data_IF_445283449202
#
_entry.id   IF_445283449202
#
_cell.length_a   1.000
_cell.length_b   1.000
_cell.length_c   1.000
_cell.angle_alpha   90.00
_cell.angle_beta   90.00
_cell.angle_gamma   90.00
#
_symmetry.space_group_name_H-M   'P 1'
#
loop_
_entity.id
_entity.type
_entity.pdbx_description
1 polymer ?
#
# COMPACT_ATOMS: atom_id res chain seq x y z
N UNK A 1 72.18 -46.34 25.22
CA UNK A 1 71.58 -46.44 23.84
C UNK A 1 69.91 -45.68 24.03
N UNK A 2 69.43 -45.43 24.70
CA UNK A 2 67.73 -44.68 25.33
C UNK A 2 68.30 -43.47 24.89
N UNK A 3 67.89 -42.48 24.47
CA UNK A 3 68.47 -41.08 24.85
C UNK A 3 68.05 -41.18 22.92
N UNK A 4 68.70 -41.63 22.44
CA UNK A 4 68.96 -41.21 20.56
C UNK A 4 67.81 -41.71 20.16
N UNK A 5 66.52 -42.54 21.06
CA UNK A 5 65.28 -42.82 20.10
C UNK A 5 63.97 -41.80 20.38
N UNK A 6 64.35 -41.30 21.80
CA UNK A 6 63.19 -39.83 22.08
C UNK A 6 63.60 -38.51 21.24
N UNK A 7 64.24 -38.59 20.82
CA UNK A 7 64.66 -37.44 19.71
C UNK A 7 64.00 -37.90 18.36
N UNK A 8 63.80 -38.85 17.74
CA UNK A 8 63.26 -39.14 16.67
C UNK A 8 61.65 -38.72 16.73
N UNK A 9 61.24 -39.58 18.13
CA UNK A 9 59.90 -39.44 18.84
C UNK A 9 59.29 -38.52 18.72
N UNK A 10 60.56 -37.17 19.02
CA UNK A 10 59.53 -35.94 19.19
C UNK A 10 60.08 -34.96 17.18
N UNK A 11 60.64 -35.47 16.93
CA UNK A 11 60.64 -34.48 15.24
C UNK A 11 59.58 -35.57 14.62
N UNK A 12 59.41 -36.55 14.90
CA UNK A 12 57.79 -36.70 13.75
C UNK A 12 56.76 -36.30 14.53
N UNK A 13 56.75 -35.60 15.93
CA UNK A 13 55.76 -34.99 16.64
C UNK A 13 55.14 -33.45 16.08
N UNK A 14 56.76 -32.21 15.49
CA UNK A 14 56.86 -31.56 14.98
C UNK A 14 56.46 -31.52 13.46
N UNK A 15 56.51 -32.45 12.85
CA UNK A 15 56.32 -32.64 11.58
C UNK A 15 54.97 -31.64 11.67
N UNK A 16 54.58 -30.09 11.12
CA UNK A 16 53.49 -29.52 10.30
C UNK A 16 53.01 -30.62 9.66
N UNK A 17 51.37 -31.38 9.69
CA UNK A 17 50.63 -31.97 9.00
C UNK A 17 50.77 -31.49 8.25
N UNK A 18 50.96 -31.98 7.29
CA UNK A 18 50.54 -31.25 5.44
C UNK A 18 49.24 -30.60 5.70
N UNK A 19 49.13 -29.25 5.55
CA UNK A 19 47.96 -28.30 5.35
C UNK A 19 48.02 -29.04 4.20
N UNK A 20 46.75 -29.60 3.78
CA UNK A 20 46.22 -30.17 2.17
C UNK A 20 46.31 -28.11 1.80
N UNK A 21 47.07 -28.66 0.63
CA UNK A 21 46.78 -27.17 0.14
C UNK A 21 45.02 -27.25 -0.42
N UNK A 22 44.48 -26.39 -0.39
CA UNK A 22 43.31 -25.64 -0.70
C UNK A 22 42.92 -26.58 -1.98
N UNK A 23 41.96 -26.96 -2.32
CA UNK A 23 41.85 -27.68 -3.56
C UNK A 23 41.82 -26.43 -4.83
N UNK A 24 42.85 -26.16 -5.68
CA UNK A 24 42.92 -25.31 -6.81
C UNK A 24 41.67 -24.88 -7.51
N UNK A 25 40.98 -25.68 -7.37
CA UNK A 25 39.39 -25.06 -8.38
C UNK A 25 38.14 -25.14 -7.48
N UNK A 26 38.21 -24.24 -7.57
CA UNK A 26 36.58 -23.54 -6.88
C UNK A 26 35.32 -24.10 -7.77
N UNK A 27 35.39 -25.11 -9.02
CA UNK A 27 34.58 -25.14 -9.45
C UNK A 27 33.80 -25.79 -8.76
N UNK A 28 34.06 -26.80 -7.60
CA UNK A 28 32.88 -27.52 -6.71
C UNK A 28 32.04 -26.46 -6.51
N UNK A 29 31.87 -25.45 -6.39
CA UNK A 29 31.16 -25.23 -5.50
C UNK A 29 29.90 -24.16 -6.86
N UNK A 30 30.30 -24.35 -8.15
CA UNK A 30 29.44 -24.18 -8.98
C UNK A 30 29.15 -25.32 -9.71
N UNK A 31 29.22 -26.49 -9.82
CA UNK A 31 29.20 -28.10 -10.71
C UNK A 31 27.94 -27.82 -11.90
N UNK A 32 27.04 -26.92 -11.55
CA UNK A 32 26.38 -26.62 -12.64
C UNK A 32 26.75 -25.68 -13.58
N UNK A 33 27.91 -25.14 -13.86
CA UNK A 33 28.11 -24.74 -14.73
C UNK A 33 28.99 -25.16 -15.47
N UNK A 34 29.39 -25.57 -16.84
CA UNK A 34 30.10 -26.05 -17.73
C UNK A 34 31.71 -25.66 -17.14
N UNK A 35 32.63 -26.31 -17.42
CA UNK A 35 34.07 -25.94 -17.39
C UNK A 35 34.40 -25.04 -18.43
N UNK A 36 34.42 -25.27 -19.16
CA UNK A 36 34.02 -24.48 -20.42
C UNK A 36 33.03 -23.26 -21.20
N UNK A 37 33.08 -22.29 -20.85
CA UNK A 37 32.14 -21.20 -20.89
C UNK A 37 32.11 -20.67 -22.14
N UNK A 38 31.55 -19.76 -22.35
CA UNK A 38 31.32 -18.86 -23.56
C UNK A 38 29.88 -17.95 -22.91
N UNK A 39 29.71 -17.10 -24.27
CA UNK A 39 28.76 -16.42 -23.95
C UNK A 39 27.43 -16.67 -24.19
N UNK A 40 27.04 -17.68 -24.61
CA UNK A 40 25.93 -18.36 -24.42
C UNK A 40 25.39 -19.33 -23.44
N UNK A 41 26.00 -19.50 -22.63
CA UNK A 41 25.85 -20.28 -21.60
C UNK A 41 25.38 -19.61 -20.54
N UNK A 42 25.34 -18.19 -21.10
CA UNK A 42 24.49 -17.28 -19.80
C UNK A 42 23.05 -16.58 -20.41
N UNK A 43 22.05 -16.56 -20.04
CA UNK A 43 21.73 -16.65 -18.27
C UNK A 43 21.75 -17.83 -18.35
N UNK A 44 21.98 -18.69 -16.54
CA UNK A 44 21.64 -19.86 -16.22
C UNK A 44 19.94 -19.33 -15.25
N UNK A 45 19.38 -20.94 -16.44
CA UNK A 45 17.83 -20.65 -15.46
C UNK A 45 17.81 -21.52 -14.29
N UNK A 46 17.19 -20.73 -13.26
CA UNK A 46 16.89 -21.41 -12.23
C UNK A 46 15.50 -21.42 -11.85
N UNK A 47 14.89 -22.93 -11.34
CA UNK A 47 13.31 -22.58 -11.10
C UNK A 47 13.46 -23.26 -9.70
N UNK A 48 12.52 -22.18 -8.75
CA UNK A 48 12.57 -22.40 -7.43
C UNK A 48 10.90 -22.67 -7.26
N UNK A 49 10.65 -23.79 -6.47
CA UNK A 49 9.39 -24.57 -6.58
C UNK A 49 8.99 -24.27 -4.41
N UNK A 50 9.31 -23.05 -4.35
CA UNK A 50 8.86 -22.17 -2.98
C UNK A 50 7.38 -21.33 -3.03
N UNK A 51 6.29 -21.20 -2.17
CA UNK A 51 5.67 -19.92 -1.94
C UNK A 51 6.43 -18.68 -1.58
N UNK A 52 7.48 -18.70 -0.66
CA UNK A 52 8.10 -17.79 -0.67
C UNK A 52 8.36 -16.64 -1.82
N UNK A 53 8.53 -15.54 -1.45
CA UNK A 53 8.42 -14.54 -2.39
C UNK A 53 10.24 -14.30 -2.52
N UNK A 54 11.30 -14.63 -1.49
CA UNK A 54 12.27 -14.34 -1.67
C UNK A 54 12.92 -15.60 -1.08
N UNK A 55 14.15 -15.56 -1.98
CA UNK A 55 15.46 -16.61 -1.67
C UNK A 55 16.92 -15.86 -1.93
N UNK A 56 17.61 -16.63 -1.19
CA UNK A 56 19.37 -16.81 -1.40
C UNK A 56 19.41 -17.26 -2.33
N UNK A 57 20.79 -16.74 -3.60
CA UNK A 57 21.22 -17.10 -4.58
C UNK A 57 22.77 -17.10 -4.39
N UNK A 58 23.30 -18.01 -4.91
CA UNK A 58 24.42 -18.41 -4.33
C UNK A 58 25.26 -17.53 -5.93
N UNK A 59 26.23 -16.05 -5.92
CA UNK A 59 26.71 -16.03 -6.68
C UNK A 59 28.60 -15.93 -6.52
N UNK A 60 29.38 -16.27 -7.61
CA UNK A 60 30.53 -16.03 -7.41
C UNK A 60 31.32 -15.03 -6.52
N UNK A 61 32.32 -14.99 -5.86
CA UNK A 61 32.95 -13.96 -5.17
C UNK A 61 34.19 -13.36 -5.74
N UNK A 62 35.13 -12.62 -5.54
CA UNK A 62 35.90 -12.09 -5.81
C UNK A 62 37.42 -12.79 -5.68
N UNK A 63 37.21 -14.03 -5.15
CA UNK A 63 38.22 -15.25 -4.91
C UNK A 63 37.89 -16.16 -5.79
N UNK A 64 37.15 -16.59 -6.37
CA UNK A 64 35.92 -17.36 -7.86
C UNK A 64 37.29 -17.28 -8.42
N UNK A 65 37.53 -18.69 -8.81
CA UNK A 65 38.28 -18.95 -10.04
C UNK A 65 38.06 -20.20 -10.74
N UNK A 66 37.38 -20.29 -12.06
CA UNK A 66 36.45 -21.50 -12.75
C UNK A 66 37.42 -22.49 -13.02
N UNK A 67 37.91 -21.94 -14.16
CA UNK A 67 39.02 -23.03 -15.04
C UNK A 67 40.46 -22.96 -14.55
N UNK A 68 40.73 -21.55 -14.73
CA UNK A 68 42.55 -21.25 -14.58
C UNK A 68 42.53 -20.30 -13.24
N UNK A 69 43.73 -20.69 -12.47
CA UNK A 69 44.30 -19.97 -11.44
C UNK A 69 44.24 -18.52 -11.77
N UNK A 70 44.53 -17.85 -13.05
CA UNK A 70 44.59 -16.76 -13.72
C UNK A 70 43.34 -16.32 -13.62
N UNK A 71 42.17 -16.61 -14.22
CA UNK A 71 40.63 -16.60 -13.94
C UNK A 71 40.50 -15.40 -13.13
N UNK A 72 39.79 -14.25 -13.26
CA UNK A 72 39.56 -12.94 -12.29
C UNK A 72 37.71 -13.30 -13.03
N UNK A 73 37.02 -13.32 -10.89
CA UNK A 73 35.78 -12.66 -11.00
C UNK A 73 35.54 -11.31 -10.56
N UNK A 74 34.92 -10.51 -10.77
CA UNK A 74 34.08 -9.35 -10.62
C UNK A 74 32.90 -9.13 -10.26
N UNK A 75 32.80 -9.21 -9.29
CA UNK A 75 31.06 -8.59 -8.46
C UNK A 75 30.60 -8.07 -8.88
N UNK A 76 29.43 -8.01 -9.53
CA UNK A 76 28.51 -6.72 -9.50
C UNK A 76 28.12 -5.66 -8.26
N UNK A 77 27.74 -4.12 -8.65
CA UNK A 77 27.36 -3.50 -7.55
C UNK A 77 26.36 -4.11 -7.04
N UNK A 78 25.65 -4.89 -7.37
CA UNK A 78 24.57 -5.30 -6.39
C UNK A 78 24.57 -6.79 -6.05
N UNK A 79 26.02 -7.23 -5.83
CA UNK A 79 26.11 -8.50 -5.54
C UNK A 79 27.08 -7.45 -4.22
N UNK A 80 27.36 -6.68 -4.25
CA UNK A 80 28.74 -5.94 -3.13
C UNK A 80 28.03 -5.84 -2.01
N UNK A 81 26.82 -4.90 -2.12
CA UNK A 81 26.27 -4.62 -1.14
C UNK A 81 26.16 -5.83 -0.03
N UNK A 82 25.96 -6.97 -0.52
CA UNK A 82 25.37 -8.20 0.73
C UNK A 82 27.05 -8.95 1.01
N UNK A 83 28.39 -8.80 0.86
CA UNK A 83 29.58 -9.60 1.29
C UNK A 83 29.87 -9.60 2.57
N UNK A 84 28.91 -8.93 3.44
CA UNK A 84 29.21 -8.59 4.20
C UNK A 84 28.60 -9.70 5.20
N UNK A 85 27.08 -10.55 4.81
CA UNK A 85 26.30 -10.61 5.40
C UNK A 85 26.22 -12.09 5.60
N UNK A 86 27.28 -12.86 5.00
CA UNK A 86 27.79 -14.20 5.42
C UNK A 86 29.42 -13.93 5.84
N UNK A 87 30.00 -13.46 6.87
CA UNK A 87 31.78 -13.95 6.58
C UNK A 87 31.97 -14.87 6.70
N UNK A 88 32.77 -15.13 5.09
CA UNK A 88 33.00 -16.62 5.04
C UNK A 88 34.85 -16.03 5.06
N UNK A 89 35.57 -16.77 5.49
CA UNK A 89 37.22 -16.47 5.42
C UNK A 89 37.90 -16.65 3.78
N UNK A 90 36.59 -16.94 3.01
CA UNK A 90 37.70 -17.34 1.65
C UNK A 90 36.63 -16.91 0.43
N UNK A 91 36.22 -15.57 0.24
CA UNK A 91 35.54 -14.95 -0.92
C UNK A 91 35.42 -15.62 -1.88
N UNK A 92 35.10 -16.65 -1.74
CA UNK A 92 35.09 -17.31 -3.56
C UNK A 92 33.66 -17.63 -3.31
N UNK A 93 32.50 -17.07 -2.65
CA UNK A 93 31.18 -17.07 -2.89
C UNK A 93 30.57 -15.96 -2.14
N UNK A 94 29.40 -15.26 -3.12
CA UNK A 94 28.38 -14.50 -1.75
C UNK A 94 27.01 -15.00 -1.84
N UNK A 95 25.97 -14.98 -0.94
CA UNK A 95 24.72 -15.23 -0.69
C UNK A 95 23.63 -14.31 -1.30
N UNK A 96 23.26 -13.86 -2.40
CA UNK A 96 22.19 -12.61 -2.52
C UNK A 96 20.81 -12.60 -2.11
N UNK A 97 20.02 -12.11 -1.20
CA UNK A 97 18.55 -12.34 -1.50
C UNK A 97 18.54 -11.96 -2.67
N UNK A 98 17.65 -12.35 -3.23
CA UNK A 98 16.77 -12.03 -4.76
C UNK A 98 14.87 -11.89 -4.19
N UNK A 99 14.58 -11.39 -4.46
CA UNK A 99 13.04 -10.76 -4.77
C UNK A 99 12.09 -11.32 -5.95
N UNK A 100 11.22 -12.09 -5.72
CA UNK A 100 10.14 -11.95 -6.58
C UNK A 100 9.44 -10.95 -7.16
N UNK A 101 9.64 -11.25 -8.30
CA UNK A 101 8.71 -9.83 -9.16
C UNK A 101 7.50 -10.20 -9.53
N UNK A 102 6.56 -9.47 -9.79
CA UNK A 102 5.11 -9.65 -10.56
C UNK A 102 4.78 -10.38 -11.47
N UNK A 103 6.53 -10.53 -12.33
CA UNK A 103 6.30 -11.48 -13.49
C UNK A 103 6.68 -13.05 -13.21
N UNK A 104 6.23 -13.62 -11.64
CA UNK A 104 7.23 -14.87 -11.31
C UNK A 104 8.65 -15.16 -11.45
N UNK A 105 9.52 -13.77 -12.08
CA UNK A 105 10.69 -14.18 -12.29
C UNK A 105 11.80 -13.47 -12.09
N UNK A 106 12.95 -13.78 -11.57
CA UNK A 106 14.29 -12.26 -11.47
C UNK A 106 15.14 -13.03 -12.39
N UNK A 107 15.66 -11.53 -12.78
CA UNK A 107 17.56 -11.58 -13.09
C UNK A 107 17.75 -11.01 -12.16
N UNK A 108 19.17 -12.03 -11.51
CA UNK A 108 20.11 -11.55 -11.19
C UNK A 108 21.37 -11.28 -11.79
N UNK A 109 22.01 -10.20 -11.97
CA UNK A 109 23.48 -10.00 -12.18
C UNK A 109 24.75 -10.39 -11.28
N UNK A 110 25.25 -11.87 -11.25
CA UNK A 110 26.54 -11.81 -10.40
C UNK A 110 27.63 -10.80 -10.26
N UNK A 111 27.70 -10.47 -11.70
CA UNK A 111 29.24 -9.73 -11.96
C UNK A 111 29.91 -10.27 -13.54
N UNK A 112 30.57 -10.22 -13.82
CA UNK A 112 31.75 -10.65 -14.91
C UNK A 112 33.31 -11.55 -14.47
N UNK A 113 33.02 -12.60 -15.09
CA UNK A 113 33.94 -13.23 -15.19
C UNK A 113 35.27 -13.24 -16.26
N UNK A 114 36.26 -12.42 -16.09
CA UNK A 114 37.75 -12.25 -17.27
C UNK A 114 38.26 -14.05 -17.17
N UNK A 115 38.47 -14.37 -18.31
CA UNK A 115 39.16 -16.18 -18.65
C UNK A 115 40.16 -15.30 -19.57
N UNK A 116 41.52 -15.98 -19.13
CA UNK A 116 42.50 -16.12 -19.90
C UNK A 116 42.52 -16.77 -21.02
N UNK A 117 43.04 -16.95 -22.30
CA UNK A 117 42.59 -18.67 -23.04
C UNK A 117 44.11 -17.99 -23.87
N UNK A 118 45.23 -18.43 -23.28
CA UNK A 118 46.39 -18.60 -23.76
C UNK A 118 47.10 -16.79 -24.53
N UNK A 119 47.94 -16.81 -24.96
CA UNK A 119 48.30 -15.44 -25.49
C UNK A 119 47.28 -14.54 -26.18
N UNK A 120 45.50 -14.34 -26.38
CA UNK A 120 44.76 -13.98 -26.60
C UNK A 120 44.26 -12.92 -25.71
N UNK A 121 44.13 -11.85 -25.57
CA UNK A 121 42.72 -10.81 -24.67
C UNK A 121 41.95 -11.48 -23.68
N UNK A 122 42.18 -11.41 -23.14
CA UNK A 122 40.94 -11.59 -21.81
C UNK A 122 40.00 -11.48 -22.15
N UNK A 123 38.76 -12.32 -22.32
CA UNK A 123 37.15 -12.86 -22.77
C UNK A 123 36.73 -12.48 -21.63
N UNK A 124 35.96 -11.44 -21.30
CA UNK A 124 34.65 -11.26 -19.88
C UNK A 124 33.48 -11.82 -20.49
N UNK A 125 32.82 -12.75 -19.42
CA UNK A 125 31.42 -12.78 -19.72
C UNK A 125 31.04 -12.37 -18.46
N UNK A 126 29.65 -11.96 -18.61
CA UNK A 126 28.64 -11.49 -18.01
C UNK A 126 27.87 -12.79 -17.12
N UNK A 127 28.28 -13.22 -15.73
CA UNK A 127 27.32 -14.27 -15.14
C UNK A 127 26.35 -13.73 -14.59
N UNK A 128 25.18 -13.90 -15.52
CA UNK A 128 23.89 -13.99 -15.21
C UNK A 128 23.17 -15.17 -14.95
N UNK A 129 22.28 -14.65 -13.67
CA UNK A 129 20.77 -16.40 -13.78
C UNK A 129 19.43 -15.54 -13.92
N UNK A 130 18.54 -16.40 -14.36
CA UNK A 130 17.37 -16.13 -14.70
C UNK A 130 16.55 -17.19 -13.58
N UNK A 131 15.87 -16.52 -12.73
CA UNK A 131 15.23 -17.34 -11.41
C UNK A 131 13.86 -17.25 -12.00
N UNK A 132 13.29 -17.93 -11.69
CA UNK A 132 11.68 -18.48 -12.04
C UNK A 132 11.42 -19.06 -10.80
N UNK A 133 10.00 -18.64 -10.31
CA UNK A 133 9.34 -19.34 -9.49
C UNK A 133 8.30 -20.20 -10.15
N UNK A 134 8.33 -21.30 -10.21
CA UNK A 134 7.11 -21.90 -10.07
C UNK A 134 6.62 -22.56 -9.26
N UNK A 135 4.65 -22.20 -9.61
CA UNK A 135 3.94 -22.99 -9.00
C UNK A 135 3.44 -24.08 -8.24
N UNK A 136 4.26 -24.56 -7.46
CA UNK A 136 4.37 -25.32 -6.98
C UNK A 136 3.91 -26.03 -5.28
N UNK A 137 3.24 -27.00 -5.42
CA UNK A 137 2.52 -27.34 -4.07
C UNK A 137 3.59 -27.86 -2.92
N UNK A 138 5.17 -28.41 -3.18
CA UNK A 138 5.66 -29.10 -2.62
C UNK A 138 6.36 -28.54 -1.29
N UNK A 139 6.77 -27.25 -1.04
CA UNK A 139 6.73 -26.57 0.05
C UNK A 139 6.10 -25.18 0.50
N UNK A 140 4.92 -25.14 0.77
CA UNK A 140 4.31 -24.64 1.71
C UNK A 140 4.67 -23.81 3.29
N UNK A 141 5.69 -22.90 2.87
CA UNK A 141 6.49 -22.01 4.41
C UNK A 141 5.42 -21.08 4.79
N UNK A 142 4.86 -21.55 5.99
CA UNK A 142 3.88 -20.97 6.79
C UNK A 142 4.78 -19.94 6.68
N UNK A 143 3.58 -18.91 6.84
CA UNK A 143 3.93 -16.72 7.27
C UNK A 143 3.16 -17.20 9.15
N UNK A 144 4.02 -17.05 9.35
CA UNK A 144 4.03 -16.33 11.44
C UNK A 144 3.52 -15.59 11.35
N UNK A 145 2.63 -14.71 12.64
CA UNK A 145 2.37 -13.40 12.98
C UNK A 145 3.54 -12.79 14.10
N UNK A 146 4.38 -11.52 14.37
CA UNK A 146 4.79 -11.02 15.04
C UNK A 146 4.26 -9.23 15.34
N UNK A 147 4.19 -9.69 16.72
CA UNK A 147 3.80 -8.29 17.05
C UNK A 147 5.12 -7.42 17.38
N UNK A 148 5.50 -6.46 16.44
CA UNK A 148 6.44 -5.37 16.34
C UNK A 148 6.71 -3.91 17.56
N UNK A 149 5.67 -4.49 18.94
CA UNK A 149 5.87 -3.50 20.08
C UNK A 149 6.82 -4.76 20.77
N UNK A 150 7.33 -6.64 19.92
CA UNK A 150 8.39 -7.32 20.92
C UNK A 150 9.10 -7.58 19.61
N UNK A 151 10.21 -7.83 20.32
CA UNK A 151 11.51 -8.20 19.46
C UNK A 151 11.07 -9.65 18.43
N UNK A 152 11.31 -10.30 17.41
CA UNK A 152 11.65 -11.33 16.29
C UNK A 152 12.17 -12.12 16.90
N UNK A 153 11.73 -13.27 16.78
CA UNK A 153 12.09 -14.73 17.63
C UNK A 153 13.55 -14.67 17.17
N UNK A 154 14.54 -15.19 17.87
CA UNK A 154 16.07 -15.16 18.06
C UNK A 154 16.08 -16.79 17.04
N UNK A 155 15.50 -17.35 17.47
CA UNK A 155 15.28 -18.88 17.18
C UNK A 155 14.00 -19.64 17.31
N UNK A 156 13.16 -19.29 15.65
CA UNK A 156 12.09 -19.49 15.17
C UNK A 156 12.11 -21.30 15.00
N UNK A 157 10.70 -22.36 16.05
CA UNK A 157 11.23 -23.39 15.63
C UNK A 157 11.00 -24.08 14.66
N UNK A 158 10.70 -23.67 13.28
CA UNK A 158 11.01 -23.79 12.01
C UNK A 158 12.13 -24.09 11.39
N UNK A 159 13.25 -23.39 12.23
CA UNK A 159 14.95 -23.29 11.71
C UNK A 159 15.23 -24.41 12.62
N UNK A 160 14.97 -25.33 13.38
CA UNK A 160 15.26 -26.27 14.51
C UNK A 160 16.49 -26.09 14.80
N UNK A 161 16.46 -24.44 15.73
CA UNK A 161 17.24 -24.43 16.81
C UNK A 161 18.19 -24.04 16.51
N UNK A 162 18.73 -23.64 15.38
CA UNK A 162 19.84 -22.69 14.51
C UNK A 162 20.43 -21.82 15.16
N UNK A 163 20.50 -21.65 16.55
CA UNK A 163 20.67 -20.29 17.55
C UNK A 163 21.88 -19.53 17.15
N UNK A 164 22.50 -18.40 16.87
CA UNK A 164 23.12 -17.70 16.36
C UNK A 164 23.73 -17.87 14.69
N UNK A 165 23.07 -19.31 14.23
CA UNK A 165 23.29 -19.43 12.70
C UNK A 165 22.28 -19.24 12.07
N UNK A 166 21.22 -18.00 12.32
CA UNK A 166 20.46 -17.24 11.40
C UNK A 166 20.65 -16.12 10.31
N UNK A 167 20.49 -15.88 9.20
CA UNK A 167 20.39 -15.07 8.63
C UNK A 167 18.87 -13.87 8.60
N UNK A 168 18.36 -12.95 8.96
CA UNK A 168 17.19 -12.17 8.82
C UNK A 168 17.42 -11.33 7.81
N UNK A 169 16.36 -11.23 6.68
CA UNK A 169 16.59 -11.00 5.81
C UNK A 169 15.13 -10.08 6.02
N UNK A 170 14.96 -8.31 5.55
CA UNK A 170 13.57 -7.76 5.02
C UNK A 170 14.01 -7.00 4.04
N UNK A 171 12.87 -6.51 3.04
CA UNK A 171 12.82 -5.47 2.19
C UNK A 171 12.52 -4.38 3.07
N UNK A 172 13.28 -3.74 2.85
CA UNK A 172 13.40 -1.99 2.74
C UNK A 172 12.62 -1.47 1.41
N UNK A 173 11.58 -1.39 2.01
CA UNK A 173 10.10 -0.34 0.93
C UNK A 173 10.92 1.06 0.67
N UNK A 174 11.46 1.86 1.49
CA UNK A 174 11.89 3.37 1.02
C UNK A 174 12.90 3.23 0.36
N UNK A 175 13.74 2.40 -0.05
CA UNK A 175 14.90 2.36 -0.87
C UNK A 175 15.07 0.99 -1.90
N UNK A 176 14.16 -0.03 -1.89
CA UNK A 176 13.68 -0.54 -2.77
C UNK A 176 15.21 -1.96 -2.83
N UNK A 177 15.40 -1.57 -1.62
CA UNK A 177 16.60 -3.32 -1.25
C UNK A 177 16.13 -3.92 0.07
N UNK A 178 17.20 -4.96 -0.27
CA UNK A 178 16.58 -5.91 0.54
C UNK A 178 18.04 -5.70 1.79
N UNK A 179 17.58 -5.88 3.02
CA UNK A 179 18.45 -5.12 4.26
C UNK A 179 18.45 -6.61 5.19
N UNK A 180 19.40 -6.95 6.34
CA UNK A 180 19.78 -7.30 7.19
C UNK A 180 19.02 -7.09 8.45
N UNK A 181 18.67 -7.89 9.11
CA UNK A 181 17.38 -7.51 10.49
C UNK A 181 18.25 -7.95 11.83
N UNK A 182 18.35 -7.12 12.39
CA UNK A 182 18.34 -7.62 13.94
C UNK A 182 17.60 -7.59 14.76
N UNK A 183 17.23 -9.02 15.44
CA UNK A 183 15.95 -9.74 15.64
C UNK A 183 15.36 -8.79 16.72
N UNK A 184 16.34 -8.63 17.66
CA UNK A 184 16.36 -7.84 19.10
C UNK A 184 16.07 -6.53 18.82
N UNK A 185 16.08 -5.71 17.61
CA UNK A 185 16.18 -4.00 17.27
C UNK A 185 15.75 -4.05 15.66
N UNK A 186 14.71 -3.96 15.59
CA UNK A 186 14.51 -3.87 14.38
C UNK A 186 13.96 -2.64 14.40
N UNK A 187 15.06 -1.79 13.27
CA UNK A 187 15.00 -0.49 12.58
C UNK A 187 13.61 -0.07 11.79
N UNK A 188 12.91 1.03 12.40
CA UNK A 188 11.99 1.65 11.46
C UNK A 188 10.97 0.39 10.77
N UNK A 189 10.57 -0.37 11.60
CA UNK A 189 9.08 -1.23 10.91
C UNK A 189 8.01 -0.67 10.57
N UNK A 190 7.57 -1.33 9.59
CA UNK A 190 6.38 -1.48 8.90
C UNK A 190 5.35 -1.95 8.94
N UNK A 191 4.17 -1.90 9.11
CA UNK A 191 2.89 -2.63 8.42
C UNK A 191 3.14 -3.94 7.63
N UNK A 192 3.05 -5.27 7.76
CA UNK A 192 2.95 -6.40 6.74
C UNK A 192 3.94 -6.24 6.41
N UNK A 193 4.97 -5.89 7.22
CA UNK A 193 6.65 -6.26 6.47
C UNK A 193 7.00 -7.76 7.09
N UNK A 194 7.82 -8.36 5.89
CA UNK A 194 8.10 -9.77 5.87
C UNK A 194 9.42 -9.51 6.48
N UNK A 195 9.81 -10.83 7.46
CA UNK A 195 11.29 -10.84 7.52
C UNK A 195 11.54 -12.86 7.47
N UNK A 196 12.64 -12.69 6.89
CA UNK A 196 13.00 -13.80 6.13
C UNK A 196 13.95 -15.00 7.08
N UNK A 197 13.91 -15.97 7.47
CA UNK A 197 14.38 -16.66 8.16
C UNK A 197 15.84 -17.87 7.46
N UNK A 198 17.38 -17.62 7.15
CA UNK A 198 18.01 -18.15 6.52
C UNK A 198 18.56 -18.85 7.44
N UNK A 199 19.02 -19.99 7.52
CA UNK A 199 20.17 -21.09 8.31
C UNK A 199 21.12 -20.71 7.54
N UNK A 200 22.48 -20.08 7.90
CA UNK A 200 23.50 -19.46 6.79
C UNK A 200 23.99 -20.35 6.91
N UNK A 201 24.40 -20.41 5.30
CA UNK A 201 24.94 -21.41 4.73
C UNK A 201 26.32 -21.68 5.05
N UNK A 202 26.83 -22.93 4.82
CA UNK A 202 28.03 -23.20 5.20
C UNK A 202 29.22 -22.80 4.23
N UNK A 203 30.86 -23.45 4.45
CA UNK A 203 31.63 -22.76 3.48
C UNK A 203 31.64 -24.14 1.82
N UNK A 204 31.13 -25.12 2.32
CA UNK A 204 31.07 -26.05 1.51
C UNK A 204 29.79 -26.59 0.93
N UNK A 205 28.62 -25.57 1.17
CA UNK A 205 27.06 -25.48 0.79
C UNK A 205 27.14 -25.78 -0.32
N UNK A 206 26.65 -26.92 -1.21
CA UNK A 206 26.60 -27.27 -2.98
C UNK A 206 25.09 -26.49 -3.09
N UNK A 207 23.85 -26.04 -2.56
CA UNK A 207 23.46 -25.50 -2.74
C UNK A 207 23.16 -24.17 -3.12
N UNK A 208 22.81 -24.42 -4.56
CA UNK A 208 22.42 -23.08 -5.75
C UNK A 208 21.80 -21.48 -4.99
N UNK A 209 20.31 -22.41 -4.51
CA UNK A 209 19.13 -21.40 -3.81
C UNK A 209 18.96 -22.15 -2.45
N UNK A 210 19.07 -20.93 -1.73
CA UNK A 210 18.27 -21.49 -0.16
C UNK A 210 17.02 -20.90 -0.21
N UNK A 211 15.52 -21.33 0.41
CA UNK A 211 14.13 -20.82 0.00
C UNK A 211 14.93 -20.87 1.92
N UNK A 212 13.96 -19.80 2.29
CA UNK A 212 13.71 -19.43 4.44
C UNK A 212 13.39 -20.94 4.81
N UNK A 213 13.63 -20.82 6.10
CA UNK A 213 13.09 -21.97 7.25
C UNK A 213 11.53 -21.41 7.57
N UNK A 214 11.95 -19.76 8.10
CA UNK A 214 10.28 -19.62 8.43
C UNK A 214 10.47 -17.79 8.30
N UNK A 215 9.19 -17.74 8.02
CA UNK A 215 8.81 -16.08 7.42
C UNK A 215 7.78 -15.24 8.49
N UNK A 216 8.04 -14.39 9.09
CA UNK A 216 7.28 -13.45 10.11
C UNK A 216 6.93 -12.35 9.23
N UNK A 217 5.22 -11.98 9.61
CA UNK A 217 5.05 -10.76 9.39
C UNK A 217 4.67 -10.19 10.41
N UNK A 218 4.92 -8.80 10.54
CA UNK A 218 4.84 -8.15 11.11
C UNK A 218 3.44 -7.34 11.46
N UNK A 219 2.75 -6.76 12.30
CA UNK A 219 1.87 -6.24 12.55
C UNK A 219 1.95 -5.55 14.29
N UNK A 220 1.25 -4.57 14.33
CA UNK A 220 0.81 -3.45 15.41
C UNK A 220 -0.57 -3.47 15.97
N UNK A 221 -1.10 -2.98 17.58
CA UNK A 221 -2.37 -2.65 17.72
C UNK A 221 -3.07 -2.03 16.27
N UNK A 222 -4.37 -1.88 16.64
CA UNK A 222 -5.63 -1.24 15.58
C UNK A 222 -5.25 0.37 15.59
N UNK A 223 -4.69 0.62 14.17
CA UNK A 223 -4.89 1.96 14.52
C UNK A 223 -5.78 2.75 14.19
N UNK A 224 -5.86 4.16 14.40
CA UNK A 224 -7.27 5.54 13.91
C UNK A 224 -6.42 5.67 12.86
N UNK A 225 -7.67 6.00 11.79
CA UNK A 225 -7.50 6.96 10.79
C UNK A 225 -7.86 8.66 11.29
N UNK A 226 -6.40 9.09 10.91
CA UNK A 226 -5.84 10.55 11.29
C UNK A 226 -6.33 11.38 10.43
N UNK A 227 -6.70 12.71 10.26
CA UNK A 227 -6.93 13.60 9.27
C UNK A 227 -5.85 14.79 10.20
N UNK A 228 -4.88 15.07 9.94
CA UNK A 228 -3.85 15.69 10.59
C UNK A 228 -3.65 17.42 10.44
N UNK A 229 -4.06 17.73 9.34
CA UNK A 229 -4.70 18.74 9.46
C UNK A 229 -6.08 20.29 9.24
N UNK A 230 -6.78 18.97 10.31
CA UNK A 230 -8.15 19.63 10.59
C UNK A 230 -8.76 18.83 12.14
N UNK A 231 -9.21 20.03 13.02
CA UNK A 231 -10.10 19.37 14.11
C UNK A 231 -11.42 19.00 13.73
N UNK A 232 -11.27 17.53 14.00
CA UNK A 232 -12.09 16.22 13.94
C UNK A 232 -12.88 16.56 15.69
N UNK A 233 -14.87 17.16 14.99
CA UNK A 233 -15.84 16.60 16.15
C UNK A 233 -16.53 15.47 15.82
N UNK A 234 -17.09 15.48 17.56
CA UNK A 234 -18.23 14.35 17.13
C UNK A 234 -19.25 14.55 16.76
N UNK A 235 -19.88 13.96 16.12
CA UNK A 235 -21.26 14.39 15.83
C UNK A 235 -22.48 13.30 16.57
N UNK A 236 -22.92 13.76 17.51
CA UNK A 236 -23.78 13.29 18.48
C UNK A 236 -24.82 12.19 17.69
N UNK A 237 -25.13 11.07 18.41
CA UNK A 237 -25.44 9.41 17.23
C UNK A 237 -26.95 9.59 17.42
N UNK A 238 -27.96 10.57 17.74
CA UNK A 238 -28.93 11.18 17.32
C UNK A 238 -29.44 11.65 15.82
N UNK A 239 -28.38 11.95 15.18
CA UNK A 239 -28.93 12.47 13.87
C UNK A 239 -28.76 11.37 12.53
N UNK A 240 -27.83 10.60 12.67
CA UNK A 240 -27.85 9.61 11.80
C UNK A 240 -28.17 8.35 12.78
N UNK A 241 -29.34 7.34 12.56
CA UNK A 241 -29.43 5.98 12.96
C UNK A 241 -28.48 5.08 12.58
N UNK A 242 -27.20 5.64 13.16
CA UNK A 242 -26.06 4.68 12.84
C UNK A 242 -25.01 4.20 13.95
N UNK A 243 -25.70 2.89 14.37
CA UNK A 243 -25.36 2.41 15.20
C UNK A 243 -24.01 1.95 16.36
N UNK A 244 -22.56 2.11 14.99
CA UNK A 244 -21.32 1.65 15.18
C UNK A 244 -20.33 3.00 14.78
N UNK A 245 -20.66 3.85 13.69
CA UNK A 245 -19.36 4.08 12.78
C UNK A 245 -19.51 5.36 13.94
N UNK A 246 -17.63 5.96 14.10
CA UNK A 246 -17.48 7.05 14.49
C UNK A 246 -17.92 8.23 13.46
N UNK A 247 -18.88 9.67 13.52
CA UNK A 247 -19.34 10.51 12.54
C UNK A 247 -18.31 11.56 12.77
N UNK A 248 -17.20 11.91 12.08
CA UNK A 248 -16.43 13.43 12.23
C UNK A 248 -17.11 14.30 11.59
N UNK A 249 -16.89 15.56 12.20
CA UNK A 249 -17.43 16.87 11.72
C UNK A 249 -15.71 17.51 11.22
N UNK A 250 -15.74 17.79 9.85
CA UNK A 250 -15.03 18.72 9.45
C UNK A 250 -15.48 19.98 9.34
N UNK A 251 -14.96 20.90 9.25
CA UNK A 251 -15.44 22.36 9.76
C UNK A 251 -14.82 22.79 8.37
N UNK A 252 -15.51 23.19 6.99
CA UNK A 252 -15.06 23.26 5.70
C UNK A 252 -15.15 25.16 5.47
N UNK A 253 -14.63 26.05 5.03
CA UNK A 253 -14.85 27.15 4.51
C UNK A 253 -14.26 27.30 3.24
N UNK A 254 -14.94 26.87 2.05
CA UNK A 254 -14.14 27.25 0.72
C UNK A 254 -15.22 26.28 -0.42
N UNK A 255 -14.93 27.36 -1.72
CA UNK A 255 -15.81 26.95 -2.82
C UNK A 255 -15.03 26.35 -4.07
N UNK A 256 -13.68 25.65 -3.34
CA UNK A 256 -12.45 25.38 -4.42
C UNK A 256 -12.37 23.73 -3.98
N UNK A 257 -11.59 23.10 -5.01
CA UNK A 257 -11.42 21.25 -4.00
C UNK A 257 -10.24 21.67 -3.54
N UNK A 258 -10.57 20.63 -1.82
CA UNK A 258 -9.64 20.95 -1.21
C UNK A 258 -8.94 19.15 -1.39
N UNK A 259 -7.73 19.65 -1.05
CA UNK A 259 -6.93 18.14 -1.01
C UNK A 259 -6.39 17.95 0.59
N UNK A 260 -7.04 16.53 1.21
CA UNK A 260 -7.42 16.23 2.24
C UNK A 260 -5.81 15.15 2.62
N UNK A 261 -5.17 15.44 3.98
CA UNK A 261 -4.54 14.51 4.17
C UNK A 261 -4.86 13.62 5.07
N UNK A 262 -4.42 12.21 5.10
CA UNK A 262 -4.50 10.95 5.94
C UNK A 262 -3.82 10.68 5.98
N UNK A 263 -3.55 9.69 7.30
CA UNK A 263 -2.58 9.05 7.98
C UNK A 263 -3.36 8.47 9.17
N UNK A 264 -2.37 6.68 9.12
CA UNK A 264 -2.98 6.06 10.34
C UNK A 264 -1.85 6.31 11.41
N UNK A 265 -2.46 5.96 12.31
CA UNK A 265 -1.51 6.64 13.46
C UNK A 265 -2.21 5.33 14.51
N UNK A 266 -1.08 5.22 15.39
CA UNK A 266 -1.32 4.30 16.70
C UNK A 266 -0.58 5.05 17.76
N UNK A 267 -1.15 5.48 18.60
CA UNK A 267 -0.86 6.71 19.88
C UNK A 267 -0.38 7.82 19.15
N UNK A 268 0.54 8.07 19.38
CA UNK A 268 1.32 9.37 18.84
C UNK A 268 1.87 8.78 17.05
N UNK A 269 2.23 7.61 17.62
CA UNK A 269 2.99 7.09 15.93
C UNK A 269 2.08 7.00 14.52
N UNK A 270 2.96 7.46 13.56
CA UNK A 270 2.28 7.76 12.05
C UNK A 270 3.42 7.00 11.36
N UNK A 271 4.57 6.55 11.55
CA UNK A 271 5.63 6.08 11.00
C UNK A 271 5.08 4.54 10.52
N UNK A 272 4.96 3.67 11.69
CA UNK A 272 4.47 2.16 11.50
C UNK A 272 3.55 1.85 10.11
N UNK A 273 2.58 2.28 10.44
CA UNK A 273 1.70 2.40 9.15
C UNK A 273 1.82 3.16 8.18
N UNK A 274 2.97 3.54 7.67
CA UNK A 274 3.52 4.15 6.81
C UNK A 274 3.56 4.35 5.46
N UNK A 275 2.58 4.16 4.44
CA UNK A 275 2.35 3.48 3.11
C UNK A 275 1.06 2.77 2.80
N UNK A 276 0.54 2.32 3.78
CA UNK A 276 -0.70 1.71 3.69
C UNK A 276 -1.46 2.45 3.09
N UNK A 277 -2.60 1.58 2.21
CA UNK A 277 -3.63 1.59 1.86
C UNK A 277 -5.10 1.54 2.51
N UNK A 278 -5.30 2.59 2.32
CA UNK A 278 -7.03 2.95 2.64
C UNK A 278 -7.82 3.02 1.37
N UNK A 279 -9.25 2.46 1.95
CA UNK A 279 -10.40 2.27 0.90
C UNK A 279 -10.84 3.84 1.40
N UNK A 280 -11.13 4.53 0.24
CA UNK A 280 -12.28 5.51 0.28
C UNK A 280 -13.53 5.37 -0.53
N UNK A 281 -14.32 5.43 0.40
CA UNK A 281 -16.02 5.55 -0.73
C UNK A 281 -16.67 6.94 -0.54
N UNK A 282 -17.44 6.98 -1.25
CA UNK A 282 -18.23 8.56 -0.99
C UNK A 282 -19.93 7.55 -0.61
N UNK A 283 -20.47 8.40 0.31
CA UNK A 283 -21.36 7.70 1.18
C UNK A 283 -22.48 9.38 0.80
N UNK A 284 -23.76 8.90 1.06
CA UNK A 284 -24.91 9.97 1.02
C UNK A 284 -26.31 10.08 1.82
N UNK A 285 -25.77 10.83 2.31
CA UNK A 285 -27.11 11.47 3.46
C UNK A 285 -28.55 11.07 3.23
N UNK A 286 -29.50 10.41 3.07
CA UNK A 286 -30.91 10.31 3.19
C UNK A 286 -31.58 10.23 4.16
N UNK A 287 -32.85 10.88 3.90
CA UNK A 287 -34.03 10.86 4.93
C UNK A 287 -34.06 9.70 5.75
N UNK A 288 -33.48 8.12 5.09
CA UNK A 288 -33.87 6.72 5.65
C UNK A 288 -32.26 6.79 7.02
N UNK A 289 -31.11 7.18 6.18
CA UNK A 289 -29.83 7.32 6.72
C UNK A 289 -28.50 7.38 5.67
N UNK A 290 -27.78 7.05 6.28
CA UNK A 290 -26.66 6.85 5.58
C UNK A 290 -26.33 5.54 4.81
N UNK A 291 -26.29 5.73 3.34
CA UNK A 291 -26.16 5.01 1.89
C UNK A 291 -24.56 4.97 1.29
N UNK A 292 -23.92 3.75 1.07
CA UNK A 292 -22.78 3.82 0.37
C UNK A 292 -23.28 4.32 -1.11
N UNK A 293 -22.11 4.84 -2.01
CA UNK A 293 -22.81 5.13 -3.26
C UNK A 293 -21.91 3.85 -3.81
N UNK A 294 -22.60 3.28 -4.40
CA UNK A 294 -21.58 2.06 -4.89
C UNK A 294 -20.61 2.84 -6.69
N UNK A 295 -19.91 1.54 -6.77
CA UNK A 295 -18.82 1.86 -7.77
C UNK A 295 -17.67 2.85 -7.09
N UNK A 296 -18.15 4.12 -6.44
CA UNK A 296 -17.19 5.16 -5.23
C UNK A 296 -16.04 4.48 -5.08
N UNK A 297 -15.25 3.83 -4.31
CA UNK A 297 -14.98 3.29 -3.74
C UNK A 297 -13.04 3.14 -4.80
N UNK A 298 -12.53 4.32 -3.96
CA UNK A 298 -10.98 4.20 -4.42
C UNK A 298 -10.48 3.77 -3.33
N UNK A 299 -8.68 3.60 -3.61
CA UNK A 299 -7.35 3.26 -2.98
C UNK A 299 -6.59 4.42 -2.85
N UNK A 300 -6.19 5.09 -1.69
CA UNK A 300 -5.55 6.25 -1.57
C UNK A 300 -4.46 5.99 -0.34
N UNK A 301 -3.15 6.24 -0.19
CA UNK A 301 -2.39 6.11 0.49
C UNK A 301 -1.86 7.35 1.59
N UNK A 302 -2.42 8.63 0.96
CA UNK A 302 -1.41 9.78 1.99
C UNK A 302 -2.69 10.68 2.11
N UNK A 303 -3.45 10.75 0.57
CA UNK A 303 -4.25 11.91 0.72
C UNK A 303 -5.63 12.07 -0.42
N UNK A 304 -6.61 12.87 -0.11
CA UNK A 304 -7.72 12.54 -1.34
C UNK A 304 -8.12 13.98 -1.17
N UNK A 305 -8.77 14.29 -3.02
CA UNK A 305 -9.78 15.56 -2.95
C UNK A 305 -11.01 15.18 -2.56
N UNK A 306 -11.68 16.52 -2.03
CA UNK A 306 -13.07 16.58 -1.43
C UNK A 306 -13.65 18.00 -2.56
N UNK A 307 -15.14 17.85 -2.44
CA UNK A 307 -15.49 18.90 -3.47
C UNK A 307 -16.26 19.89 -2.35
N UNK A 308 -16.47 21.09 -2.29
CA UNK A 308 -17.18 21.84 -1.07
C UNK A 308 -17.36 21.22 -0.29
N UNK A 309 -18.52 20.34 -0.40
CA UNK A 309 -19.18 19.68 0.58
C UNK A 309 -19.58 18.01 0.35
N UNK A 310 -18.94 17.13 1.52
CA UNK A 310 -18.88 16.00 0.80
C UNK A 310 -18.82 14.74 2.12
N UNK A 311 -19.34 13.59 1.65
CA UNK A 311 -19.29 12.91 2.93
C UNK A 311 -18.74 11.01 2.48
N UNK A 312 -17.70 11.31 3.58
CA UNK A 312 -16.75 9.84 2.83
C UNK A 312 -16.84 9.18 3.79
N UNK A 313 -16.64 7.44 3.75
CA UNK A 313 -16.38 6.33 4.39
C UNK A 313 -14.86 6.19 4.64
N UNK A 314 -13.91 6.55 4.97
CA UNK A 314 -12.13 6.02 4.91
C UNK A 314 -12.17 4.58 6.00
N UNK A 315 -11.61 3.56 5.40
CA UNK A 315 -12.05 2.50 5.47
C UNK A 315 -10.22 1.21 5.70
N UNK A 316 -9.62 0.74 6.95
CA UNK A 316 -8.65 0.60 6.62
C UNK A 316 -8.27 -1.47 6.85
N UNK A 317 -8.12 -2.05 6.13
CA UNK A 317 -8.10 -3.54 6.78
C UNK A 317 -6.81 -3.88 7.52
N UNK A 318 -6.72 -3.77 8.98
CA UNK A 318 -6.07 -4.19 9.56
C UNK A 318 -5.75 -5.83 9.84
N UNK A 319 -4.23 -6.34 9.97
CA UNK A 319 -3.88 -7.58 10.01
C UNK A 319 -3.70 -7.71 11.55
N UNK A 320 -4.38 -8.45 12.51
CA UNK A 320 -4.13 -9.07 13.88
C UNK A 320 -3.32 -10.57 13.82
N UNK A 321 -3.45 -11.31 14.86
CA UNK A 321 -3.42 -12.59 15.38
C UNK A 321 -4.85 -13.43 14.95
N UNK A 322 -5.97 -12.64 14.91
CA UNK A 322 -7.28 -13.49 14.91
C UNK A 322 -7.60 -13.03 13.05
N UNK A 323 -6.58 -12.31 12.21
CA UNK A 323 -7.56 -12.37 11.14
C UNK A 323 -7.58 -10.66 10.78
N UNK A 324 -7.85 -10.15 9.61
CA UNK A 324 -8.44 -9.46 9.09
C UNK A 324 -9.64 -8.62 9.77
N UNK A 325 -9.42 -7.46 10.04
CA UNK A 325 -10.06 -6.43 11.13
C UNK A 325 -10.17 -5.35 10.24
N UNK A 326 -11.33 -4.71 10.09
CA UNK A 326 -12.19 -3.17 9.45
C UNK A 326 -11.88 -2.51 10.49
N UNK A 327 -11.20 -1.00 10.33
CA UNK A 327 -11.25 -0.03 10.76
C UNK A 327 -11.75 0.93 10.01
N UNK A 328 -12.69 1.51 10.46
CA UNK A 328 -13.43 2.50 9.34
C UNK A 328 -14.31 3.72 10.45
N UNK A 329 -14.10 4.92 9.67
CA UNK A 329 -14.57 6.02 9.86
C UNK A 329 -15.35 6.87 9.04
N UNK A 330 -16.32 7.88 9.39
CA UNK A 330 -17.23 8.41 8.46
C UNK A 330 -16.76 10.39 8.79
N UNK A 331 -16.50 10.78 7.54
CA UNK A 331 -16.12 12.35 7.67
C UNK A 331 -17.27 13.10 7.04
N UNK A 332 -17.85 14.22 7.51
CA UNK A 332 -18.87 14.97 6.86
C UNK A 332 -18.13 16.06 6.63
N UNK A 333 -17.96 16.19 5.53
CA UNK A 333 -16.73 17.97 4.96
C UNK A 333 -17.99 19.09 5.14
N UNK A 334 -18.85 19.34 6.31
CA UNK A 334 -20.07 20.59 6.15
C UNK A 334 -19.72 21.49 6.31
N UNK A 335 -21.03 23.08 6.30
CA UNK A 335 -20.05 24.39 6.48
C UNK A 335 -20.11 24.46 7.87
N UNK A 336 -19.41 25.53 8.39
CA UNK A 336 -18.52 25.84 9.57
C UNK A 336 -20.37 26.03 10.65
N UNK A 337 -20.89 26.68 9.68
CA UNK A 337 -22.50 27.36 10.52
C UNK A 337 -23.46 26.08 10.22
N UNK A 338 -23.96 25.63 11.37
CA UNK A 338 -24.88 24.40 11.77
C UNK A 338 -26.46 24.62 10.72
N UNK A 339 -26.46 26.28 10.82
CA UNK A 339 -27.71 26.67 9.68
C UNK A 339 -27.04 27.31 8.93
N UNK A 340 -26.41 26.95 7.31
CA UNK A 340 -26.16 27.33 6.17
C UNK A 340 -27.01 28.01 5.20
N UNK A 341 -26.73 29.11 4.67
CA UNK A 341 -27.54 29.70 3.77
C UNK A 341 -26.79 29.97 2.70
N UNK A 342 -26.82 29.59 1.50
CA UNK A 342 -25.70 30.24 0.39
C UNK A 342 -25.93 31.41 0.46
N UNK A 343 -25.33 32.14 -1.11
CA UNK A 343 -25.57 33.57 -1.75
C UNK A 343 -26.70 33.01 -2.53
N UNK A 344 -27.77 33.91 -3.26
CA UNK A 344 -28.78 33.86 -3.83
C UNK A 344 -28.22 33.85 -5.10
N UNK A 345 -28.67 32.52 -6.09
CA UNK A 345 -28.66 32.55 -7.16
C UNK A 345 -29.49 33.32 -8.29
N UNK A 346 -29.30 33.29 -9.26
CA UNK A 346 -29.74 34.06 -10.11
C UNK A 346 -29.76 33.09 -11.75
N UNK A 347 -31.03 32.53 -12.26
CA UNK A 347 -30.67 31.84 -12.86
C UNK A 347 -31.53 31.88 -14.00
N UNK A 348 -31.31 32.47 -15.13
CA UNK A 348 -32.31 32.53 -16.45
C UNK A 348 -32.37 31.26 -16.51
N UNK A 349 -34.17 31.11 -17.58
CA UNK A 349 -34.49 30.16 -18.27
C UNK A 349 -35.28 30.27 -19.60
N UNK A 350 -35.47 29.64 -20.30
CA UNK A 350 -36.28 29.61 -21.38
C UNK A 350 -37.29 28.86 -21.88
N UNK A 351 -38.11 28.51 -21.42
CA UNK A 351 -38.99 27.41 -21.36
C UNK A 351 -39.16 27.01 -23.17
N UNK A 352 -38.91 25.82 -23.13
CA UNK A 352 -39.41 24.42 -21.95
C UNK A 352 -38.18 23.98 -20.92
N UNK A 353 -37.17 24.78 -21.23
CA UNK A 353 -36.26 24.25 -20.34
C UNK A 353 -36.22 24.10 -18.94
N UNK A 354 -35.38 23.33 -17.78
CA UNK A 354 -35.13 23.08 -16.50
C UNK A 354 -35.63 24.40 -16.10
N UNK A 355 -37.16 24.39 -15.72
CA UNK A 355 -37.54 25.35 -14.93
C UNK A 355 -37.44 25.60 -13.78
N UNK A 356 -38.35 26.48 -12.75
CA UNK A 356 -37.59 26.53 -11.41
C UNK A 356 -38.09 25.22 -10.91
N UNK A 357 -36.86 24.82 -10.05
CA UNK A 357 -36.84 23.77 -9.09
C UNK A 357 -36.20 23.56 -7.82
N UNK A 358 -36.18 22.49 -7.07
CA UNK A 358 -34.99 22.05 -6.00
C UNK A 358 -34.69 21.04 -6.27
N UNK A 359 -33.65 20.04 -6.15
CA UNK A 359 -32.93 19.43 -6.07
C UNK A 359 -33.55 17.89 -5.10
N UNK A 360 -33.78 16.74 -5.15
CA UNK A 360 -34.10 16.29 -4.09
C UNK A 360 -33.06 16.15 -2.80
N UNK A 361 -31.89 15.62 -3.24
CA UNK A 361 -30.65 15.93 -3.12
C UNK A 361 -29.51 16.85 -3.02
N UNK A 362 -28.84 17.28 -1.80
CA UNK A 362 -27.99 18.34 -2.32
C UNK A 362 -26.82 18.15 -1.99
N UNK A 363 -26.17 17.55 -3.05
CA UNK A 363 -24.43 16.99 -2.77
C UNK A 363 -24.99 15.35 -2.58
N UNK A 364 -24.19 15.06 -1.88
CA UNK A 364 -24.07 13.70 -0.92
C UNK A 364 -24.49 13.73 0.60
N UNK A 365 -24.84 15.03 1.25
CA UNK A 365 -24.53 15.77 2.42
C UNK A 365 -25.75 16.16 3.14
N UNK A 366 -26.78 16.19 2.07
CA UNK A 366 -28.00 16.54 2.56
C UNK A 366 -29.46 16.09 1.88
N UNK A 367 -30.55 15.79 1.97
CA UNK A 367 -31.96 15.85 1.44
C UNK A 367 -33.03 16.94 1.95
N UNK A 368 -33.59 17.31 0.35
CA UNK A 368 -34.23 18.53 0.46
C UNK A 368 -35.81 18.10 1.56
N UNK A 369 -35.48 18.66 2.61
CA UNK A 369 -36.83 18.24 3.61
C UNK A 369 -37.72 19.58 3.34
N UNK A 370 -37.77 20.97 2.78
CA UNK A 370 -38.62 22.13 2.60
C UNK A 370 -38.29 22.97 1.66
N UNK A 371 -39.32 23.09 0.82
CA UNK A 371 -39.62 24.39 -0.07
C UNK A 371 -40.00 25.72 0.22
N UNK A 372 -39.75 27.02 -0.01
CA UNK A 372 -40.17 27.94 0.24
C UNK A 372 -40.58 28.67 -1.30
N UNK A 373 -41.51 28.36 -1.68
CA UNK A 373 -42.62 28.48 -3.24
C UNK A 373 -42.88 29.91 -3.46
N UNK A 374 -42.64 31.36 -3.59
CA UNK A 374 -42.89 32.29 -3.51
C UNK A 374 -43.62 32.99 -2.23
N UNK A 375 -42.72 32.82 -1.06
CA UNK A 375 -42.90 32.96 0.10
C UNK A 375 -44.08 31.79 0.75
N UNK A 376 -44.29 30.77 0.43
CA UNK A 376 -45.08 29.62 0.87
C UNK A 376 -43.96 28.50 0.78
N UNK A 377 -44.29 28.40 2.74
CA UNK A 377 -43.40 26.70 3.08
C UNK A 377 -44.46 26.06 3.01
N UNK A 378 -43.99 24.59 2.11
CA UNK A 378 -43.94 23.41 2.57
C UNK A 378 -42.94 22.43 2.60
N UNK A 379 -43.74 21.59 3.53
CA UNK A 379 -42.74 20.24 3.68
C UNK A 379 -42.59 18.88 2.53
N UNK A 380 -41.31 18.35 2.33
CA UNK A 380 -41.86 17.92 0.60
C UNK A 380 -42.49 16.41 0.97
N UNK A 381 -43.06 15.65 2.66
CA UNK A 381 -43.77 15.25 2.55
C UNK A 381 -45.38 15.43 2.80
N UNK A 382 -45.52 16.80 2.74
CA UNK A 382 -47.09 17.24 2.88
C UNK A 382 -47.38 18.58 1.51
N UNK A 383 -46.51 18.42 1.03
CA UNK A 383 -46.51 19.64 -0.52
C UNK A 383 -47.79 19.23 -1.54
N UNK A 384 -48.33 18.15 -1.42
CA UNK A 384 -49.57 17.99 -1.95
C UNK A 384 -50.80 18.34 -1.36
N UNK A 385 -50.48 18.88 -0.10
CA UNK A 385 -51.89 19.20 0.86
C UNK A 385 -51.56 20.91 0.98
N UNK A 386 -50.12 21.40 0.85
CA UNK A 386 -50.40 22.66 1.08
C UNK A 386 -50.70 23.39 0.35
N UNK A 387 -51.68 24.35 1.24
CA UNK A 387 -52.29 25.60 0.49
C UNK A 387 -51.65 26.57 -0.46
N UNK A 388 -51.44 26.89 -1.73
CA UNK A 388 -51.04 27.97 -2.17
C UNK A 388 -50.14 27.04 -3.37
N UNK A 389 -49.45 25.59 -2.92
CA UNK A 389 -48.62 24.99 -3.35
C UNK A 389 -49.21 23.96 -4.20
N UNK A 390 -49.91 23.57 -4.02
CA UNK A 390 -51.07 22.31 -4.51
C UNK A 390 -51.14 22.50 -5.68
N UNK A 391 -50.79 21.21 -6.45
CA UNK A 391 -50.93 21.23 -7.70
C UNK A 391 -49.93 21.91 -8.66
N UNK A 392 -49.49 22.52 -7.78
CA UNK A 392 -48.10 23.74 -8.51
C UNK A 392 -46.86 22.92 -9.17
N UNK A 393 -46.54 21.80 -8.71
CA UNK A 393 -45.06 20.96 -8.81
C UNK A 393 -45.44 19.91 -9.39
N UNK A 394 -44.25 19.12 -10.20
CA UNK A 394 -43.82 17.42 -10.28
C UNK A 394 -42.34 17.22 -9.68
N UNK A 395 -42.98 16.32 -9.24
CA UNK A 395 -41.64 15.72 -8.82
C UNK A 395 -41.26 14.24 -9.19
N UNK A 396 -39.79 14.28 -10.09
CA UNK A 396 -39.22 12.94 -10.34
C UNK A 396 -38.11 12.58 -9.33
N UNK A 397 -37.24 11.17 -9.80
CA UNK A 397 -36.52 11.11 -8.29
C UNK A 397 -35.13 12.07 -8.20
N UNK A 398 -34.77 12.81 -9.33
CA UNK A 398 -33.75 13.66 -8.85
C UNK A 398 -34.25 15.39 -8.33
N UNK A 399 -35.14 15.74 -8.74
CA UNK A 399 -36.16 17.23 -8.69
C UNK A 399 -37.66 17.41 -8.62
N UNK A 400 -37.95 18.66 -7.84
CA UNK A 400 -38.86 18.52 -7.89
C UNK A 400 -38.78 20.32 -8.62
N UNK A 401 -40.10 19.95 -9.40
CA UNK A 401 -40.20 21.12 -10.50
C UNK A 401 -41.28 22.09 -9.77
N UNK A 402 -41.45 23.21 -10.13
CA UNK A 402 -42.87 24.11 -9.85
C UNK A 402 -42.67 24.61 -11.07
N UNK A 403 -44.79 24.72 -11.22
CA UNK A 403 -45.08 25.84 -12.56
C UNK A 403 -44.70 27.30 -12.38
N UNK A 404 -44.76 27.72 -12.90
CA UNK A 404 -44.66 29.27 -13.23
C UNK A 404 -46.11 30.02 -12.57
N UNK A 405 -46.06 30.95 -11.94
CA UNK A 405 -47.51 31.73 -11.51
C UNK A 405 -48.20 31.89 -12.62
N UNK A 406 -49.27 31.45 -12.36
CA UNK A 406 -50.30 32.54 -14.03
C UNK A 406 -50.32 33.85 -13.55
N UNK A 407 -49.36 34.13 -14.60
CA UNK A 407 -49.38 35.70 -14.84
C UNK A 407 -48.65 36.10 -16.09
N UNK A 408 -47.50 34.98 -16.38
CA UNK A 408 -46.09 35.59 -17.54
C UNK A 408 -47.16 35.64 -19.30
N UNK A 409 -47.99 36.65 -19.12
CA UNK A 409 -48.53 37.52 -20.46
C UNK A 409 -46.65 37.48 -20.90
N UNK A 410 -46.59 37.47 -22.16
CA UNK A 410 -45.71 37.93 -23.24
C UNK A 410 -45.31 39.27 -22.88
N UNK A 411 -44.22 39.61 -22.55
CA UNK A 411 -43.38 40.85 -22.17
C UNK A 411 -43.65 41.06 -20.67
N UNK A 412 -43.81 40.47 -19.54
CA UNK A 412 -43.46 40.62 -18.28
C UNK A 412 -42.54 40.04 -17.96
N UNK A 413 -41.46 40.66 -16.98
CA UNK A 413 -40.58 39.84 -16.20
C UNK A 413 -41.07 39.34 -15.41
N UNK A 414 -40.53 38.06 -15.30
CA UNK A 414 -41.55 36.64 -14.74
C UNK A 414 -40.08 36.14 -13.76
N UNK A 415 -40.39 36.67 -11.98
CA UNK A 415 -39.95 36.27 -11.18
C UNK A 415 -40.57 35.32 -10.49
N UNK A 416 -39.50 33.82 -10.18
CA UNK A 416 -39.88 32.93 -9.79
C UNK A 416 -39.13 32.87 -7.99
N UNK A 417 -39.30 33.10 -7.00
CA UNK A 417 -38.76 32.95 -5.67
C UNK A 417 -38.76 31.24 -5.26
N UNK A 418 -37.77 31.02 -5.37
CA UNK A 418 -37.76 29.36 -4.58
C UNK A 418 -36.38 29.55 -3.44
N UNK A 419 -36.93 28.53 -2.41
CA UNK A 419 -35.69 28.24 -1.02
C UNK A 419 -35.85 26.70 -1.34
N UNK A 420 -34.99 26.28 -1.51
CA UNK A 420 -34.67 24.84 -1.33
C UNK A 420 -33.51 24.83 -0.07
N UNK A 421 -34.60 23.60 0.93
CA UNK A 421 -33.67 23.99 2.39
C UNK A 421 -33.87 22.40 2.60
N UNK A 422 -32.64 22.09 2.73
CA UNK A 422 -31.85 20.86 3.11
C UNK A 422 -31.47 20.53 4.32
N UNK A 423 -31.72 18.94 4.68
CA UNK A 423 -31.42 18.38 6.03
C UNK A 423 -30.06 17.71 6.10
N UNK A 424 -29.20 18.19 7.20
CA UNK A 424 -27.72 17.83 6.72
C UNK A 424 -27.62 16.66 7.80
N UNK A 425 -25.87 16.40 8.49
CA UNK A 425 -26.24 15.67 9.40
C UNK A 425 -25.84 16.40 10.56
N UNK A 426 -25.31 17.92 10.37
CA UNK A 426 -25.17 18.91 11.11
C UNK A 426 -26.21 20.26 11.15
N UNK A 427 -27.23 19.68 11.20
CA UNK A 427 -28.35 21.23 10.66
C UNK A 427 -28.78 21.05 9.56
N UNK A 428 -28.82 22.39 8.51
CA UNK A 428 -29.41 22.95 7.58
C UNK A 428 -28.72 23.79 6.53
N UNK A 429 -28.89 23.07 5.39
CA UNK A 429 -28.23 23.84 4.20
C UNK A 429 -29.53 24.47 3.43
N UNK A 430 -30.03 26.12 3.18
CA UNK A 430 -30.36 26.23 2.52
C UNK A 430 -29.87 26.98 1.12
N UNK A 431 -30.64 26.93 -0.13
CA UNK A 431 -30.45 27.46 -1.67
C UNK A 431 -31.24 27.70 -1.95
N UNK A 432 -31.37 29.71 -1.86
CA UNK A 432 -32.05 30.70 -2.64
C UNK A 432 -32.04 30.75 -3.73
N UNK A 433 -32.96 30.51 -4.47
CA UNK A 433 -33.08 30.89 -6.10
C UNK A 433 -34.05 31.94 -6.52
N UNK A 434 -33.59 32.49 -7.57
CA UNK A 434 -34.36 33.86 -8.58
C UNK A 434 -34.20 33.00 -9.94
N UNK A 435 -35.28 32.26 -9.99
CA UNK A 435 -35.78 31.87 -11.88
C UNK A 435 -36.38 32.95 -12.09
N UNK A 436 -35.43 33.59 -13.50
CA UNK A 436 -35.72 34.69 -14.61
C UNK A 436 -35.92 34.02 -16.04
N UNK A 437 -37.44 34.47 -16.13
CA UNK A 437 -37.98 33.86 -17.62
C UNK A 437 -37.46 35.00 -18.67
N UNK A 438 -36.95 34.50 -19.40
CA UNK A 438 -36.14 34.93 -20.95
C UNK A 438 -37.12 34.55 -22.19
N UNK A 439 -37.55 35.09 -22.99
CA UNK A 439 -38.04 35.01 -24.52
C UNK A 439 -36.92 35.16 -25.22
N UNK A 440 -36.78 34.42 -26.01
CA UNK A 440 -35.25 34.72 -27.05
C UNK A 440 -36.55 35.74 -27.76
N UNK A 441 -35.84 37.14 -28.27
CA UNK A 441 -36.08 37.53 -28.87
C UNK A 441 -35.74 36.95 -30.46
N UNK A 442 -36.26 36.66 -31.32
CA UNK A 442 -35.53 35.71 -32.20
C UNK A 442 -35.85 37.17 -33.75
N UNK A 443 -34.50 37.45 -33.62
CA UNK A 443 -34.42 38.59 -34.26
C UNK A 443 -34.82 38.60 -36.23
#
# INVERSE_FOLDING_TARGET
MLVKFYLLGAALALMPLPIQPQEPYSQNLFHYVPLNIDKSVFPINFEVATNSDMVLVKCPGAGYRHKNDEDVFMNSNDVLKYKNFVPLNTSLFVWVPLLKKSSNSAQLNCGKIFIKSGENPWVHISWTYNVKWINSMSKNIKINLNNMDHPLPETPDECHDATGNLLIMSEDRENDTVVAVNPRNVKNPYANQLFYYFIKPEQNDERKIIEPCSIYRGFKDLPTINLPDYEVTYLSDKVAKVKENVLNKVYYIGSQEIKIKVNLKLNNDTQFYRCEEISLSKMRYTKNGLIDIKDSTIKINSSFFINVFDLVKLVYNHLDTTGDKEVSQIYYFGPALKNFTYGVDYIRYIHPSEGPNCAVNFMNVGYLEKVVYNGIEGNIDTLHSTDGIKGKFKKNLDFIFFEETNGCKINSKCKTYIRCIYKTLDGTITMPYIFDYSNRIVG
#
